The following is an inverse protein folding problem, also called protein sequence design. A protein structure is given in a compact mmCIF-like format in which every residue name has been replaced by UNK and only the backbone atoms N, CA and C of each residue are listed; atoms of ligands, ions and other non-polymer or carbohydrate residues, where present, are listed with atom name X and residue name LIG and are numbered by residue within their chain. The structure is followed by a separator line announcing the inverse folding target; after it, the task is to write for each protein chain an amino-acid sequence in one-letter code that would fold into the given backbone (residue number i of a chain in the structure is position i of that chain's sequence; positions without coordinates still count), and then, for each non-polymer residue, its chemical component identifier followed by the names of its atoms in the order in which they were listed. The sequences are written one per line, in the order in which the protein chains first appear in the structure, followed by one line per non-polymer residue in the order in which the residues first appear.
data_IF_091204994036
#
_entry.id   IF_091204994036
#
_cell.length_a   1.000
_cell.length_b   1.000
_cell.length_c   1.000
_cell.angle_alpha   90.00
_cell.angle_beta   90.00
_cell.angle_gamma   90.00
#
_symmetry.space_group_name_H-M   'P 1'
#
loop_
_entity.id
_entity.type
_entity.pdbx_description
1 polymer ?
#
# COMPACT_ATOMS: atom_id res chain seq x y z
N UNK A 1 19.76 31.39 -8.81
CA UNK A 1 20.88 30.64 -8.50
C UNK A 1 20.58 31.70 -6.49
N UNK A 2 20.92 30.84 -5.64
CA UNK A 2 20.87 31.20 -4.54
C UNK A 2 21.73 30.32 -4.17
N UNK A 3 23.38 30.64 -3.37
CA UNK A 3 23.96 29.45 -2.73
C UNK A 3 23.22 29.26 -1.29
N UNK A 4 23.19 27.83 -0.80
CA UNK A 4 22.79 27.38 0.73
C UNK A 4 23.44 28.58 1.58
N UNK A 5 22.37 28.49 2.47
CA UNK A 5 22.54 29.47 3.72
C UNK A 5 22.69 28.79 4.38
N UNK A 6 23.87 28.74 5.41
CA UNK A 6 24.55 28.19 6.64
C UNK A 6 24.54 27.00 6.53
N UNK A 7 24.25 26.28 5.34
CA UNK A 7 24.03 24.68 4.84
C UNK A 7 25.14 24.77 4.10
N UNK A 8 25.78 22.82 4.15
CA UNK A 8 26.29 22.52 3.03
C UNK A 8 26.12 22.18 2.06
N UNK A 9 24.72 21.66 2.17
CA UNK A 9 24.16 21.48 0.89
C UNK A 9 22.37 22.26 0.54
N UNK A 10 22.00 22.37 -0.48
CA UNK A 10 20.56 22.43 -0.86
C UNK A 10 19.53 21.35 -1.34
N UNK A 11 19.31 20.74 -0.94
CA UNK A 11 17.73 19.53 -1.07
C UNK A 11 16.80 20.08 -1.88
N UNK A 12 16.57 19.53 -3.08
CA UNK A 12 15.56 19.69 -3.69
C UNK A 12 14.24 18.62 -4.32
N UNK A 13 13.23 18.55 -3.54
CA UNK A 13 12.22 17.23 -3.47
C UNK A 13 11.63 17.63 -4.40
N UNK A 14 10.95 17.04 -5.90
CA UNK A 14 10.17 17.06 -6.78
C UNK A 14 9.34 15.68 -6.65
N UNK A 15 8.30 15.88 -6.27
CA UNK A 15 7.41 14.76 -6.41
C UNK A 15 6.14 14.86 -7.10
N UNK A 16 5.75 13.90 -8.01
CA UNK A 16 4.75 13.51 -9.39
C UNK A 16 5.00 14.58 -10.31
N UNK A 17 6.10 15.40 -10.62
CA UNK A 17 6.43 16.55 -11.38
C UNK A 17 6.40 16.43 -12.85
N UNK A 18 6.26 15.19 -13.16
CA UNK A 18 6.09 14.48 -14.68
C UNK A 18 7.38 14.77 -15.63
N UNK A 19 8.31 15.42 -14.90
CA UNK A 19 9.44 15.51 -15.79
C UNK A 19 10.49 14.65 -16.18
N UNK A 20 10.24 12.73 -15.65
CA UNK A 20 10.65 11.67 -16.05
C UNK A 20 10.20 11.18 -16.80
N UNK A 21 8.11 11.78 -16.94
CA UNK A 21 7.59 11.32 -18.13
C UNK A 21 7.82 11.40 -19.37
N UNK A 22 7.62 12.83 -19.61
CA UNK A 22 8.30 13.71 -20.78
C UNK A 22 9.36 13.96 -21.15
N UNK A 23 9.25 14.45 -22.84
CA UNK A 23 10.65 15.20 -23.33
C UNK A 23 10.83 16.39 -22.66
N UNK A 24 12.19 16.82 -22.37
CA UNK A 24 12.24 18.20 -21.57
C UNK A 24 14.23 18.21 -21.43
N UNK A 25 14.51 19.25 -21.22
CA UNK A 25 15.39 19.61 -21.14
C UNK A 25 15.72 19.79 -19.74
N UNK A 26 15.24 19.82 -18.49
CA UNK A 26 15.48 19.57 -17.17
C UNK A 26 16.94 18.73 -16.77
N UNK A 27 17.77 17.91 -17.60
CA UNK A 27 18.95 17.69 -17.34
C UNK A 27 20.04 18.92 -17.83
N UNK A 28 19.57 19.71 -18.63
CA UNK A 28 20.68 20.93 -18.91
C UNK A 28 20.49 21.73 -17.30
N UNK A 29 19.52 22.14 -16.58
CA UNK A 29 19.41 22.45 -15.94
C UNK A 29 19.84 22.71 -14.58
N UNK A 30 19.88 20.84 -14.33
CA UNK A 30 20.22 20.11 -13.38
C UNK A 30 22.53 20.61 -13.67
N UNK A 31 22.45 20.28 -15.01
CA UNK A 31 23.99 20.55 -15.20
C UNK A 31 24.68 21.86 -14.73
N UNK A 32 23.77 23.32 -14.82
CA UNK A 32 24.13 24.32 -14.28
C UNK A 32 23.82 24.40 -13.05
N UNK A 33 23.47 24.02 -12.41
CA UNK A 33 22.79 24.19 -10.66
C UNK A 33 24.76 23.54 -10.14
N UNK A 34 24.98 24.13 -8.74
CA UNK A 34 26.29 24.25 -8.07
C UNK A 34 26.14 22.58 -7.66
N UNK A 35 26.94 22.09 -7.25
CA UNK A 35 27.22 20.53 -6.77
C UNK A 35 27.14 20.61 -5.32
N UNK A 36 26.14 21.54 -4.96
CA UNK A 36 25.94 21.54 -3.24
C UNK A 36 24.61 21.34 -3.22
N UNK A 37 23.78 21.30 -4.88
CA UNK A 37 21.90 20.74 -4.68
C UNK A 37 22.14 19.94 -5.55
N UNK A 38 21.31 19.22 -4.07
CA UNK A 38 21.01 17.26 -4.47
C UNK A 38 19.51 17.83 -5.05
N UNK A 39 19.21 17.04 -5.93
CA UNK A 39 17.70 16.84 -6.52
C UNK A 39 17.35 15.59 -6.61
N UNK A 40 16.10 15.13 -5.59
CA UNK A 40 15.26 14.20 -5.56
C UNK A 40 14.56 14.29 -6.24
N UNK A 41 14.07 13.31 -7.16
CA UNK A 41 12.70 13.18 -7.95
C UNK A 41 12.15 11.83 -7.28
N UNK A 42 10.70 12.09 -7.29
CA UNK A 42 9.61 10.47 -6.47
C UNK A 42 8.72 10.84 -7.52
N UNK A 43 8.53 10.04 -8.45
CA UNK A 43 7.97 10.44 -9.52
C UNK A 43 6.75 8.49 -9.98
N UNK A 44 5.85 8.70 -9.97
CA UNK A 44 4.95 7.43 -9.87
C UNK A 44 5.46 6.51 -11.70
N UNK A 45 5.74 7.89 -12.70
CA UNK A 45 5.73 7.31 -13.39
C UNK A 45 6.93 7.80 -14.70
N UNK A 46 7.96 6.73 -14.83
CA UNK A 46 9.12 7.03 -15.06
C UNK A 46 9.18 6.56 -16.54
N UNK A 47 9.64 7.58 -17.92
CA UNK A 47 10.37 6.77 -19.12
C UNK A 47 11.48 6.50 -19.28
N UNK A 48 12.17 5.86 -18.97
CA UNK A 48 13.69 5.17 -19.07
C UNK A 48 14.05 5.91 -20.01
N UNK A 49 13.79 6.69 -21.66
CA UNK A 49 14.46 7.11 -22.66
C UNK A 49 14.67 8.06 -22.45
N UNK A 50 14.32 8.98 -21.71
CA UNK A 50 14.07 10.64 -21.81
C UNK A 50 15.73 10.88 -21.04
N UNK A 51 16.29 12.31 -21.78
CA UNK A 51 17.28 12.43 -21.65
C UNK A 51 17.45 12.58 -19.96
N UNK A 52 16.54 13.15 -19.33
CA UNK A 52 16.61 13.48 -17.31
C UNK A 52 16.94 11.93 -17.10
N UNK A 53 16.03 11.16 -17.61
CA UNK A 53 16.25 9.86 -17.07
C UNK A 53 18.06 9.31 -17.04
N UNK A 54 18.14 9.27 -18.30
CA UNK A 54 20.18 8.55 -18.69
C UNK A 54 20.66 9.53 -18.15
N UNK A 55 20.21 11.13 -17.86
CA UNK A 55 21.27 11.65 -16.71
C UNK A 55 21.00 11.17 -15.34
N UNK A 56 20.32 11.32 -14.81
CA UNK A 56 20.26 10.87 -13.48
C UNK A 56 20.56 9.47 -12.81
N UNK A 57 20.37 8.81 -14.62
CA UNK A 57 21.06 7.32 -13.79
C UNK A 57 22.47 7.48 -14.05
N UNK A 58 23.16 8.02 -14.87
CA UNK A 58 24.50 8.35 -15.24
C UNK A 58 25.51 9.14 -13.95
N UNK A 59 24.66 9.68 -13.21
CA UNK A 59 24.80 11.01 -12.64
C UNK A 59 24.71 10.58 -11.32
N UNK A 60 23.74 9.58 -10.71
CA UNK A 60 23.50 9.97 -9.48
C UNK A 60 22.80 7.97 -9.01
N UNK A 61 21.72 8.30 -8.20
CA UNK A 61 20.86 6.51 -8.20
C UNK A 61 19.74 7.01 -8.79
N UNK A 62 19.21 5.92 -9.57
CA UNK A 62 17.92 5.46 -9.58
C UNK A 62 17.28 4.57 -8.92
N UNK A 63 16.00 4.08 -7.98
CA UNK A 63 15.35 2.94 -7.94
C UNK A 63 14.24 3.08 -8.13
N UNK A 64 13.85 1.88 -8.65
CA UNK A 64 12.24 1.57 -8.94
C UNK A 64 11.94 0.57 -7.80
N UNK A 65 10.92 1.34 -7.41
CA UNK A 65 10.06 1.37 -6.15
C UNK A 65 8.76 0.49 -6.67
N UNK A 66 8.40 -0.95 -6.60
CA UNK A 66 7.37 -1.12 -7.21
C UNK A 66 6.44 -1.83 -5.82
N UNK A 67 5.22 -1.85 -6.17
CA UNK A 67 4.39 -2.62 -5.32
C UNK A 67 4.67 -4.10 -5.29
N UNK A 68 4.58 -4.14 -3.60
CA UNK A 68 5.34 -5.94 -3.42
C UNK A 68 4.24 -6.93 -3.82
N UNK A 69 4.71 -8.06 -4.11
CA UNK A 69 3.76 -9.25 -4.32
C UNK A 69 3.00 -9.64 -3.06
N UNK A 70 2.09 -10.40 -3.27
CA UNK A 70 1.64 -11.19 -2.13
C UNK A 70 3.11 -12.03 -1.53
N UNK A 71 3.50 -12.77 -2.17
CA UNK A 71 4.39 -13.46 -1.93
C UNK A 71 5.85 -12.60 -1.01
N UNK A 72 6.10 -11.74 -1.67
CA UNK A 72 7.19 -10.79 -0.95
C UNK A 72 6.56 -9.79 -0.03
N UNK A 73 5.14 -9.77 0.09
CA UNK A 73 4.82 -9.30 1.12
C UNK A 73 4.66 -9.97 2.59
N UNK A 74 4.19 -11.43 2.42
CA UNK A 74 4.50 -13.07 3.23
C UNK A 74 5.52 -12.77 3.94
N UNK A 75 6.74 -12.75 3.08
CA UNK A 75 8.42 -12.45 3.54
C UNK A 75 8.83 -11.42 4.38
N UNK A 76 7.89 -10.32 3.80
CA UNK A 76 8.04 -9.40 4.62
C UNK A 76 7.44 -9.12 6.32
N UNK A 77 6.33 -9.79 6.08
CA UNK A 77 5.80 -9.81 7.52
C UNK A 77 6.43 -10.57 8.33
N UNK A 78 7.37 -12.11 7.53
CA UNK A 78 8.37 -12.74 8.13
C UNK A 78 9.63 -12.24 8.94
N UNK A 79 10.17 -11.71 7.86
CA UNK A 79 11.79 -11.11 8.68
C UNK A 79 10.92 -10.04 9.63
N UNK A 80 10.07 -9.18 9.03
CA UNK A 80 9.93 -8.03 10.30
C UNK A 80 9.65 -8.45 11.90
N UNK A 81 8.88 -9.45 12.01
CA UNK A 81 8.66 -10.16 13.50
C UNK A 81 9.71 -10.92 13.74
N UNK A 82 10.66 -12.22 12.96
CA UNK A 82 12.13 -12.56 13.01
C UNK A 82 12.83 -11.53 13.81
N UNK A 83 13.05 -9.84 13.33
CA UNK A 83 14.19 -9.29 14.18
C UNK A 83 13.26 -8.77 15.06
N UNK A 84 12.06 -9.07 15.54
CA UNK A 84 11.84 -8.91 16.79
C UNK A 84 11.45 -10.15 17.79
N UNK A 85 12.44 -11.53 17.22
CA UNK A 85 12.31 -12.65 18.12
C UNK A 85 10.97 -12.76 17.89
N UNK A 86 10.20 -12.71 16.96
CA UNK A 86 8.82 -13.55 16.58
C UNK A 86 8.57 -14.11 15.67
N UNK A 87 7.73 -15.58 16.05
CA UNK A 87 7.41 -16.55 14.81
C UNK A 87 5.73 -16.58 14.20
N UNK A 88 5.45 -16.64 13.37
CA UNK A 88 4.17 -16.72 12.60
C UNK A 88 4.13 -17.88 11.76
N UNK A 89 3.39 -18.51 11.96
CA UNK A 89 2.60 -19.62 10.63
C UNK A 89 2.16 -18.81 9.56
N UNK A 90 2.40 -19.53 8.29
CA UNK A 90 1.88 -19.36 7.15
C UNK A 90 0.38 -18.32 6.89
N UNK A 91 -0.35 -19.72 7.43
CA UNK A 91 -1.51 -19.61 7.17
C UNK A 91 -1.99 -18.08 8.23
N UNK A 92 -1.21 -18.36 9.80
CA UNK A 92 -1.54 -17.12 10.11
C UNK A 92 -1.44 -15.87 9.56
N UNK A 93 0.13 -15.66 8.94
CA UNK A 93 0.84 -14.62 8.17
C UNK A 93 -0.47 -14.28 7.20
N UNK A 94 -1.21 -15.13 6.54
CA UNK A 94 -2.03 -15.49 5.36
C UNK A 94 -3.46 -14.25 5.96
N UNK A 95 -3.72 -14.98 7.00
CA UNK A 95 -4.93 -14.46 7.53
C UNK A 95 -4.99 -12.83 7.88
N UNK A 96 -3.73 -12.94 8.46
CA UNK A 96 -2.99 -11.39 8.92
C UNK A 96 -3.52 -10.53 7.36
N UNK A 97 -2.69 -10.76 6.66
CA UNK A 97 -2.87 -9.89 5.57
C UNK A 97 -4.34 -10.10 4.87
N UNK A 98 -4.91 -10.97 5.16
CA UNK A 98 -6.57 -10.55 5.03
C UNK A 98 -7.32 -9.75 5.93
N UNK A 99 -6.78 -9.46 6.99
CA UNK A 99 -7.77 -8.66 8.23
C UNK A 99 -6.99 -7.38 7.93
N UNK A 100 -5.54 -6.88 7.21
CA UNK A 100 -4.97 -5.20 7.12
C UNK A 100 -4.99 -4.93 5.67
N UNK A 101 -4.90 -3.39 5.78
CA UNK A 101 -4.70 -3.23 4.33
C UNK A 101 -3.62 -3.32 3.53
N UNK A 102 -3.20 -3.45 2.64
CA UNK A 102 -2.28 -3.88 1.45
C UNK A 102 -0.79 -2.56 1.41
N UNK A 103 -1.37 -1.71 2.37
CA UNK A 103 -0.13 -0.73 2.39
C UNK A 103 0.48 -0.82 3.41
N UNK A 104 2.29 -1.10 3.01
CA UNK A 104 3.28 -1.45 4.19
C UNK A 104 3.24 -0.70 4.96
N UNK A 105 3.23 1.21 5.01
CA UNK A 105 2.87 1.33 6.36
C UNK A 105 1.95 0.92 7.42
N UNK A 106 0.70 0.74 6.63
CA UNK A 106 0.06 -0.39 7.38
C UNK A 106 0.35 -1.17 7.95
N UNK A 107 0.74 -2.05 7.33
CA UNK A 107 1.18 -3.39 7.62
C UNK A 107 2.17 -3.64 8.76
N UNK A 108 3.29 -2.19 8.32
CA UNK A 108 3.96 -1.96 9.68
C UNK A 108 3.38 -2.12 11.71
N UNK A 109 2.57 -0.71 11.27
CA UNK A 109 1.53 -0.70 12.18
C UNK A 109 1.10 -1.28 12.73
N UNK A 110 0.48 -2.36 12.28
CA UNK A 110 -0.12 -3.80 13.02
C UNK A 110 0.82 -4.02 13.62
N UNK A 111 1.80 -4.81 12.66
CA UNK A 111 3.27 -5.89 13.06
C UNK A 111 3.53 -5.02 14.47
N UNK A 112 3.89 -3.98 14.55
CA UNK A 112 4.24 -3.29 15.38
C UNK A 112 3.46 -3.09 17.06
N UNK A 113 2.37 -3.29 16.68
CA UNK A 113 0.85 -3.56 17.85
C UNK A 113 1.40 -5.34 18.64
N UNK A 114 1.15 -6.13 17.13
CA UNK A 114 1.22 -7.63 17.70
C UNK A 114 2.25 -7.90 18.31
N UNK A 115 3.14 -7.47 17.84
CA UNK A 115 4.84 -7.19 18.89
C UNK A 115 4.80 -7.18 20.41
N UNK A 116 4.26 -5.68 20.43
CA UNK A 116 3.79 -4.81 21.45
C UNK A 116 3.05 -5.98 22.53
N UNK A 117 1.78 -6.61 22.20
CA UNK A 117 0.86 -7.30 22.42
C UNK A 117 1.45 -8.40 23.45
N UNK A 118 2.01 -9.51 22.28
CA UNK A 118 2.65 -10.49 22.41
C UNK A 118 4.20 -10.61 22.87
N UNK A 119 4.35 -9.87 23.77
CA UNK A 119 5.22 -9.42 25.03
C UNK A 119 5.59 -10.51 25.77
N UNK A 120 6.55 -11.12 25.66
CA UNK A 120 6.73 -12.57 26.85
C UNK A 120 6.14 -13.90 26.32
N UNK A 121 5.43 -13.78 24.40
CA UNK A 121 5.70 -15.15 23.93
C UNK A 121 6.48 -14.59 22.78
N UNK A 122 6.91 -16.19 21.86
CA UNK A 122 7.68 -16.17 20.68
C UNK A 122 6.42 -16.13 19.40
N UNK A 123 5.47 -16.93 19.97
CA UNK A 123 4.46 -17.50 18.82
C UNK A 123 3.19 -16.33 18.41
N UNK A 124 2.73 -15.76 17.34
CA UNK A 124 1.25 -15.20 16.77
C UNK A 124 0.48 -16.00 16.88
N UNK A 125 -0.82 -15.69 17.29
CA UNK A 125 -2.14 -17.32 17.05
C UNK A 125 -2.89 -15.86 16.30
N UNK A 126 -3.39 -16.54 15.08
CA UNK A 126 -5.30 -15.85 15.15
C UNK A 126 -5.80 -14.86 16.19
N UNK A 127 -6.00 -15.26 17.35
CA UNK A 127 -6.51 -14.74 18.45
C UNK A 127 -5.89 -13.51 18.87
N UNK A 128 -4.75 -13.40 18.58
CA UNK A 128 -3.48 -12.20 18.82
C UNK A 128 -4.27 -11.24 17.91
N UNK A 129 -4.17 -11.61 16.51
CA UNK A 129 -4.65 -10.39 15.29
C UNK A 129 -6.30 -10.22 15.56
N UNK A 130 -7.07 -10.85 16.00
CA UNK A 130 -8.18 -10.73 16.29
C UNK A 130 -8.36 -9.38 17.10
N UNK A 131 -7.64 -9.67 18.59
CA UNK A 131 -7.23 -8.65 19.78
C UNK A 131 -6.88 -7.53 19.25
N UNK A 132 -5.89 -7.45 17.92
CA UNK A 132 -5.27 -6.51 18.36
C UNK A 132 -5.51 -5.33 17.14
N UNK A 133 -5.09 -6.15 15.91
CA UNK A 133 -5.43 -5.82 14.86
C UNK A 133 -6.61 -4.74 14.37
N UNK A 134 -6.80 -3.75 14.39
CA UNK A 134 -7.72 -2.87 13.63
C UNK A 134 -8.03 -3.44 12.57
N UNK A 135 -9.24 -4.44 12.54
CA UNK A 135 -10.57 -4.64 11.50
C UNK A 135 -10.74 -4.01 10.42
N UNK A 136 -10.47 -3.65 9.08
CA UNK A 136 -10.40 -2.91 8.16
C UNK A 136 -11.84 -2.83 7.62
N UNK A 137 -12.50 -2.00 7.97
CA UNK A 137 -13.59 -1.14 7.42
C UNK A 137 -13.80 -2.13 5.93
N UNK A 138 -12.87 -1.73 5.24
CA UNK A 138 -13.33 -2.41 3.56
C UNK A 138 -13.05 -3.78 3.25
N UNK A 139 -12.07 -4.39 4.07
CA UNK A 139 -12.30 -6.19 4.28
C UNK A 139 -13.44 -6.83 4.71
N UNK A 140 -13.93 -5.75 5.70
CA UNK A 140 -15.13 -6.27 5.99
C UNK A 140 -16.65 -5.99 5.25
N UNK A 141 -16.59 -5.23 4.74
CA UNK A 141 -17.40 -4.75 2.93
C UNK A 141 -17.07 -5.92 2.23
N UNK A 142 -15.39 -5.78 2.07
CA UNK A 142 -15.63 -6.83 0.80
C UNK A 142 -16.40 -8.48 1.44
N UNK A 143 -16.46 -9.27 2.06
CA UNK A 143 -16.76 -10.04 2.98
C UNK A 143 -17.83 -9.89 2.62
N UNK A 144 -18.46 -9.24 3.45
CA UNK A 144 -20.28 -8.66 3.43
C UNK A 144 -20.61 -8.96 1.60
N UNK A 145 -20.08 -8.38 1.26
CA UNK A 145 -20.43 -8.55 -0.50
C UNK A 145 -20.19 -9.80 -1.28
N UNK A 146 -19.42 -10.87 -0.34
CA UNK A 146 -18.76 -12.04 -0.97
C UNK A 146 -20.21 -13.09 0.23
N UNK A 147 -20.21 -12.70 1.17
CA UNK A 147 -22.09 -13.43 1.86
C UNK A 147 -22.90 -13.00 0.95
N UNK A 148 -23.23 -11.71 0.07
CA UNK A 148 -24.51 -11.68 -0.29
C UNK A 148 -24.53 -11.95 -1.38
N UNK A 149 -23.04 -11.84 -2.25
CA UNK A 149 -23.42 -12.86 -3.68
C UNK A 149 -23.01 -14.34 -3.70
N UNK A 150 -22.62 -14.79 -2.47
CA UNK A 150 -23.12 -16.71 -2.09
C UNK A 150 -23.94 -17.10 -1.63
N UNK A 151 -25.58 -15.62 -1.29
CA UNK A 151 -26.63 -16.28 -1.02
C UNK A 151 -26.79 -16.07 0.65
N UNK A 152 -25.73 -16.09 1.42
CA UNK A 152 -25.43 -16.65 3.13
C UNK A 152 -25.88 -15.38 3.97
N UNK A 153 -27.16 -15.38 3.64
CA UNK A 153 -27.74 -14.40 4.43
C UNK A 153 -27.76 -13.72 6.16
N UNK A 154 -27.84 -14.55 6.80
CA UNK A 154 -27.16 -14.31 8.31
C UNK A 154 -25.64 -13.76 8.04
N UNK A 155 -24.86 -14.45 7.45
CA UNK A 155 -23.75 -13.76 7.87
C UNK A 155 -23.36 -12.38 7.06
N UNK A 156 -24.09 -12.15 6.10
CA UNK A 156 -23.90 -10.56 5.48
C UNK A 156 -24.71 -9.55 6.29
N UNK A 157 -25.95 -9.91 7.15
CA UNK A 157 -26.80 -9.38 7.65
C UNK A 157 -25.42 -9.00 9.02
N UNK A 158 -25.37 -9.79 10.13
CA UNK A 158 -23.81 -9.79 10.81
C UNK A 158 -22.93 -8.95 10.82
N UNK A 159 -22.61 -9.38 9.01
CA UNK A 159 -21.32 -8.35 8.97
C UNK A 159 -21.60 -6.83 8.44
N UNK A 160 -23.05 -6.73 8.25
CA UNK A 160 -23.46 -5.78 8.07
C UNK A 160 -23.34 -5.19 9.40
N UNK A 161 -23.88 -5.34 10.21
CA UNK A 161 -24.48 -4.77 11.58
C UNK A 161 -23.11 -4.36 12.39
N UNK A 162 -21.72 -5.38 12.34
CA UNK A 162 -20.31 -5.48 12.95
C UNK A 162 -20.10 -3.97 11.95
N UNK A 163 -20.32 -3.67 10.63
CA UNK A 163 -20.05 -2.48 9.95
C UNK A 163 -20.45 -1.21 10.28
N UNK A 164 -21.79 -1.12 10.74
CA UNK A 164 -22.03 -0.20 11.46
C UNK A 164 -21.70 0.08 12.70
N UNK A 165 -21.14 -0.83 13.75
CA UNK A 165 -20.66 -0.90 15.22
C UNK A 165 -19.35 0.17 15.01
N UNK A 166 -19.01 -0.27 14.05
CA UNK A 166 -17.34 0.63 13.52
C UNK A 166 -18.08 2.00 13.11
N UNK A 167 -19.16 2.49 13.32
CA UNK A 167 -19.71 3.46 13.22
C UNK A 167 -18.94 4.22 11.14
N UNK A 168 -19.42 3.07 10.53
CA UNK A 168 -19.70 3.28 8.65
C UNK A 168 -21.19 3.82 8.40
N UNK A 169 -20.60 4.77 7.83
CA UNK A 169 -21.95 5.16 7.14
C UNK A 169 -22.23 4.15 6.00
N UNK A 170 -23.79 4.22 6.47
CA UNK A 170 -24.81 3.31 5.72
C UNK A 170 -24.82 3.55 4.05
N UNK A 171 -25.02 4.77 3.75
CA UNK A 171 -24.84 5.21 1.98
C UNK A 171 -23.42 4.82 1.62
N UNK A 172 -22.36 4.97 2.32
CA UNK A 172 -20.70 4.48 1.53
C UNK A 172 -21.24 3.06 1.31
N UNK A 173 -21.72 2.20 2.81
CA UNK A 173 -21.84 0.60 2.13
C UNK A 173 -22.72 0.59 1.32
N UNK A 174 -24.13 1.31 0.82
CA UNK A 174 -24.70 0.94 -0.06
C UNK A 174 -24.24 1.15 -1.42
N UNK A 175 -23.19 2.54 -1.73
CA UNK A 175 -22.60 2.72 -2.75
C UNK A 175 -21.48 1.39 -3.45
N UNK A 176 -20.40 1.18 -2.38
CA UNK A 176 -19.75 0.15 -2.76
C UNK A 176 -20.68 -1.49 -2.89
N UNK A 177 -21.53 -1.84 -2.56
CA UNK A 177 -22.26 -2.94 -2.41
C UNK A 177 -22.99 -2.42 -4.19
N UNK A 178 -23.35 -1.62 -4.36
CA UNK A 178 -23.66 -1.24 -6.01
C UNK A 178 -22.42 -0.91 -7.09
N UNK A 179 -21.93 0.02 -6.54
CA UNK A 179 -20.47 -0.29 -7.54
C UNK A 179 -20.03 -1.87 -7.93
N UNK A 180 -19.59 -2.88 -6.79
CA UNK A 180 -19.70 -4.03 -6.67
C UNK A 180 -20.21 -4.81 -8.12
N UNK A 181 -21.65 -4.48 -7.51
CA UNK A 181 -22.56 -5.51 -8.75
C UNK A 181 -22.50 -4.82 -9.83
N UNK A 182 -22.37 -3.95 -9.79
CA UNK A 182 -22.12 -3.08 -11.35
C UNK A 182 -21.00 -3.62 -12.34
N UNK A 183 -19.91 -3.73 -11.18
CA UNK A 183 -18.44 -4.25 -12.21
C UNK A 183 -19.39 -5.63 -12.71
N UNK A 184 -19.79 -6.81 -11.77
CA UNK A 184 -19.90 -8.15 -12.15
C UNK A 184 -21.12 -7.78 -13.28
N UNK A 185 -21.76 -7.17 -13.19
CA UNK A 185 -22.38 -7.37 -14.51
C UNK A 185 -21.76 -6.92 -15.74
N UNK A 186 -21.11 -5.77 -15.64
CA UNK A 186 -20.31 -5.32 -17.08
C UNK A 186 -19.95 -6.42 -17.33
N UNK A 187 -18.53 -7.18 -16.51
CA UNK A 187 -18.21 -8.60 -16.47
C UNK A 187 -18.76 -9.14 -16.97
N UNK A 188 -19.78 -9.38 -16.70
CA UNK A 188 -20.88 -10.82 -17.53
C UNK A 188 -21.66 -10.22 -18.85
N UNK A 189 -21.54 -9.12 -19.06
CA UNK A 189 -22.11 -8.38 -20.13
C UNK A 189 -20.70 -8.50 -21.33
N UNK A 190 -19.49 -8.14 -20.66
CA UNK A 190 -18.21 -8.65 -21.68
C UNK A 190 -18.19 -9.65 -21.89
N UNK A 191 -18.41 -11.49 -21.21
CA UNK A 191 -18.50 -12.58 -21.51
C UNK A 191 -19.57 -12.79 -22.32
N UNK A 192 -20.66 -12.29 -22.67
CA UNK A 192 -21.52 -12.84 -23.37
C UNK A 192 -21.62 -12.17 -24.71
N UNK A 193 -20.69 -11.20 -25.03
CA UNK A 193 -20.47 -10.26 -26.76
C UNK A 193 -19.44 -10.96 -27.01
N UNK A 194 -18.69 -11.87 -26.42
CA UNK A 194 -17.01 -12.08 -26.66
C UNK A 194 -17.18 -14.03 -26.97
#
# INVERSE_FOLDING_TARGET
QTLPFFQEHRLIIMEDSKLCKNANDFADVIESVPDSTIFVFVEKEVNKRTKLYKYIQKNGIAVELNAMSDQETLQFVAVHLGKAGKKIRQNTAQYFLEQVDNSLLNIQNELEKLIAYTMGREEITKEDIDAVCSIQVTGQIFKMLDAVAGGKKAEAIRLYHDLLELKENPMSILYLLTRHFNILLQIKSCKQSG
#
